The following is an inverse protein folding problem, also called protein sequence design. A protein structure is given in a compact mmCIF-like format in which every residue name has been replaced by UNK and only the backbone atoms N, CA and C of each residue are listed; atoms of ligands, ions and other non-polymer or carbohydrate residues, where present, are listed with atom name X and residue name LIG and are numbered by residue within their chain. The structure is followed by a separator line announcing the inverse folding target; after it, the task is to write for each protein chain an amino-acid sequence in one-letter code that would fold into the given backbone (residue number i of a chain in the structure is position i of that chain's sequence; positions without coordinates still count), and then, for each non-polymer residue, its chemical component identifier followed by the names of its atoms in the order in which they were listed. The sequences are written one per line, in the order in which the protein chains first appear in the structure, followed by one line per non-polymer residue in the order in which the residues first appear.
data_IF_997944950157
#
_entry.id   IF_997944950157
#
_cell.length_a   1.000
_cell.length_b   1.000
_cell.length_c   1.000
_cell.angle_alpha   90.00
_cell.angle_beta   90.00
_cell.angle_gamma   90.00
#
_symmetry.space_group_name_H-M   'P 1'
#
loop_
_entity.id
_entity.type
_entity.pdbx_description
1 polymer ?
#
# COMPACT_ATOMS: atom_id res chain seq x y z
N UNK A 1 7.45 2.84 16.94
CA UNK A 1 6.46 3.27 16.23
C UNK A 1 6.27 4.64 16.38
N UNK A 2 6.19 5.19 17.60
CA UNK A 2 5.38 6.52 17.94
C UNK A 2 6.23 7.74 17.24
N UNK A 3 7.62 7.81 16.70
CA UNK A 3 8.31 8.64 16.69
C UNK A 3 7.83 8.70 14.86
N UNK A 4 7.90 7.95 14.08
CA UNK A 4 7.75 7.26 12.88
C UNK A 4 6.26 7.79 12.56
N UNK A 5 5.43 7.82 13.31
CA UNK A 5 4.26 8.11 12.88
C UNK A 5 4.06 10.05 13.21
N UNK A 6 4.78 10.39 14.40
CA UNK A 6 5.02 12.10 14.17
C UNK A 6 5.63 12.52 13.11
N UNK A 7 6.87 11.85 12.84
CA UNK A 7 7.44 12.18 11.50
C UNK A 7 6.45 12.54 10.07
N UNK A 8 5.81 11.35 10.25
CA UNK A 8 4.98 11.36 9.12
C UNK A 8 3.49 12.88 8.89
N UNK A 9 3.15 12.94 10.70
CA UNK A 9 2.17 13.72 10.72
C UNK A 9 2.52 15.81 10.08
N UNK A 10 4.28 15.24 10.45
CA UNK A 10 4.99 16.83 9.95
C UNK A 10 5.08 16.87 8.64
N UNK A 11 4.69 15.75 7.55
CA UNK A 11 4.74 16.19 6.10
C UNK A 11 3.65 16.06 5.61
N UNK A 12 3.46 16.31 4.80
CA UNK A 12 2.71 17.16 3.47
C UNK A 12 1.94 15.49 2.67
N UNK A 13 0.59 15.12 2.48
CA UNK A 13 0.92 14.21 1.08
C UNK A 13 1.64 14.50 0.15
N UNK A 14 2.05 15.45 -0.07
CA UNK A 14 2.30 16.16 -1.78
C UNK A 14 4.06 15.47 -1.30
N UNK A 15 4.37 16.00 -0.20
CA UNK A 15 5.98 15.52 -0.19
C UNK A 15 6.16 13.67 0.38
N UNK A 16 5.07 13.49 0.77
CA UNK A 16 5.41 11.64 0.96
C UNK A 16 5.12 11.18 -0.41
N UNK A 17 4.24 11.79 -1.22
CA UNK A 17 4.19 11.30 -2.73
C UNK A 17 5.75 11.11 -3.80
N UNK A 18 6.16 12.30 -3.17
CA UNK A 18 7.45 12.66 -4.26
C UNK A 18 8.67 11.66 -3.42
N UNK A 19 8.13 10.37 -2.47
CA UNK A 19 9.13 9.64 -2.24
C UNK A 19 8.81 8.25 -2.90
N UNK A 20 7.37 8.16 -3.69
CA UNK A 20 7.01 6.90 -4.49
C UNK A 20 7.91 6.19 -5.23
N UNK A 21 8.86 6.93 -6.43
CA UNK A 21 9.75 6.68 -7.19
C UNK A 21 10.61 5.72 -6.60
N UNK A 22 11.15 6.27 -5.78
CA UNK A 22 12.60 5.82 -4.54
C UNK A 22 11.75 4.58 -4.07
N UNK A 23 11.36 4.51 -3.20
CA UNK A 23 10.65 3.35 -2.76
C UNK A 23 10.46 2.65 -3.48
N UNK A 24 9.62 2.80 -4.83
CA UNK A 24 9.06 1.74 -5.70
C UNK A 24 10.39 0.98 -6.29
N UNK A 25 11.65 2.06 -6.56
CA UNK A 25 12.86 1.36 -6.83
C UNK A 25 13.21 0.59 -5.50
N UNK A 26 13.43 0.56 -4.60
CA UNK A 26 14.31 -0.26 -3.57
C UNK A 26 13.48 -1.52 -3.33
N UNK A 27 12.33 -1.39 -3.42
CA UNK A 27 11.31 -2.79 -4.01
C UNK A 27 11.95 -3.76 -4.83
N UNK A 28 11.77 -3.24 -6.35
CA UNK A 28 12.35 -3.70 -7.34
C UNK A 28 14.37 -4.07 -7.34
N UNK A 29 14.60 -3.89 -6.44
CA UNK A 29 16.74 -3.66 -6.22
C UNK A 29 16.11 -5.22 -5.57
N UNK A 30 15.71 -5.04 -4.06
CA UNK A 30 15.32 -6.33 -3.38
C UNK A 30 14.53 -7.68 -3.84
N UNK A 31 13.59 -7.37 -4.92
CA UNK A 31 13.30 -8.30 -5.74
C UNK A 31 14.54 -9.17 -6.93
N UNK A 32 15.11 -8.26 -7.13
CA UNK A 32 16.10 -8.39 -8.38
C UNK A 32 17.21 -9.52 -7.64
N UNK A 33 17.51 -8.64 -6.01
CA UNK A 33 18.42 -8.89 -5.31
C UNK A 33 18.12 -10.61 -5.01
N UNK A 34 16.83 -10.97 -4.70
CA UNK A 34 16.14 -12.24 -4.45
C UNK A 34 16.36 -13.58 -5.91
N UNK A 35 15.94 -12.87 -6.58
CA UNK A 35 16.32 -13.65 -7.95
C UNK A 35 17.52 -14.09 -8.22
N UNK A 36 18.55 -13.18 -7.95
CA UNK A 36 20.11 -13.27 -8.23
C UNK A 36 20.58 -14.41 -7.00
N UNK A 37 20.39 -14.43 -5.94
CA UNK A 37 19.95 -15.18 -4.83
C UNK A 37 19.27 -16.82 -5.65
N UNK A 38 18.64 -16.97 -6.43
CA UNK A 38 18.26 -17.93 -7.14
C UNK A 38 16.41 -18.35 -6.79
N UNK A 39 15.76 -17.40 -6.05
CA UNK A 39 14.74 -17.20 -5.63
C UNK A 39 13.52 -17.30 -7.49
N UNK A 40 13.02 -18.53 -7.59
CA UNK A 40 11.84 -18.90 -9.35
C UNK A 40 10.62 -18.21 -8.91
N UNK A 41 10.13 -17.73 -8.03
CA UNK A 41 8.98 -17.18 -7.38
C UNK A 41 9.31 -16.44 -6.48
N UNK A 42 8.68 -15.03 -6.68
CA UNK A 42 8.59 -13.88 -5.78
C UNK A 42 7.48 -13.05 -5.79
N UNK A 43 6.91 -13.00 -4.80
CA UNK A 43 5.27 -12.31 -4.89
C UNK A 43 5.68 -11.16 -3.92
N UNK A 44 5.61 -10.07 -4.72
CA UNK A 44 5.58 -8.63 -4.47
C UNK A 44 4.35 -8.31 -4.09
N UNK A 45 3.89 -8.29 -2.74
CA UNK A 45 2.88 -7.41 -2.11
C UNK A 45 2.58 -5.64 -2.43
N UNK A 46 1.47 -5.29 -2.84
CA UNK A 46 0.74 -4.13 -3.24
C UNK A 46 0.63 -3.20 -1.78
N UNK A 47 0.63 -2.02 -2.13
CA UNK A 47 0.37 -1.30 -0.30
C UNK A 47 -1.24 -1.47 0.07
N UNK A 48 -1.33 -1.20 1.20
CA UNK A 48 -2.75 -1.54 1.87
C UNK A 48 -3.62 -0.04 1.66
N UNK A 49 -4.82 -0.02 1.51
CA UNK A 49 -5.28 0.98 1.48
C UNK A 49 -5.20 1.93 3.26
N UNK A 50 -4.43 2.80 3.23
CA UNK A 50 -3.55 3.19 4.81
C UNK A 50 -5.00 3.84 5.36
N UNK A 51 -5.77 4.92 4.36
CA UNK A 51 -6.39 5.45 5.03
C UNK A 51 -7.65 4.71 5.82
N UNK A 52 -7.52 3.63 5.46
CA UNK A 52 -8.64 2.91 6.27
C UNK A 52 -8.10 2.06 7.70
N UNK A 53 -6.68 2.73 8.06
CA UNK A 53 -6.27 1.41 8.99
C UNK A 53 -6.58 2.37 10.32
N UNK A 54 -6.98 2.11 11.56
CA UNK A 54 -6.96 2.51 12.96
C UNK A 54 -6.16 3.79 13.64
N UNK A 55 -5.01 3.06 13.01
CA UNK A 55 -3.71 3.90 14.19
C UNK A 55 -3.45 5.46 12.78
N UNK A 56 -4.22 5.12 11.22
CA UNK A 56 -3.63 6.47 10.57
C UNK A 56 -4.93 7.53 10.97
N UNK A 57 -6.35 6.53 11.04
CA UNK A 57 -7.44 7.01 11.12
C UNK A 57 -7.22 7.82 12.53
N UNK A 58 -7.06 7.68 13.68
CA UNK A 58 -6.48 8.40 15.03
C UNK A 58 -5.74 9.51 14.64
N UNK A 59 -4.67 9.25 14.16
CA UNK A 59 -3.45 10.84 13.70
C UNK A 59 -3.63 11.16 12.94
N UNK A 60 -4.37 11.03 12.13
CA UNK A 60 -5.03 12.02 11.16
C UNK A 60 -6.41 12.15 10.91
N UNK A 61 -6.86 12.17 12.22
CA UNK A 61 -8.28 12.65 11.88
C UNK A 61 -8.79 14.09 11.81
N UNK A 62 -9.37 14.35 10.25
CA UNK A 62 -10.27 15.37 10.01
C UNK A 62 -11.19 15.67 10.51
N UNK A 63 -11.87 16.80 10.60
CA UNK A 63 -12.80 17.50 11.31
C UNK A 63 -13.82 17.49 9.67
N UNK A 64 -13.07 17.72 8.77
CA UNK A 64 -13.59 17.60 7.04
C UNK A 64 -14.20 16.14 7.10
N UNK A 65 -15.90 16.01 6.58
CA UNK A 65 -16.14 14.84 6.13
C UNK A 65 -16.13 14.37 4.87
N UNK A 66 -15.62 15.57 4.06
CA UNK A 66 -14.74 15.17 2.70
C UNK A 66 -13.83 14.59 2.56
N UNK A 67 -13.14 14.65 3.54
CA UNK A 67 -11.69 13.46 3.78
C UNK A 67 -11.80 12.42 3.94
N UNK A 68 -13.11 11.63 4.01
CA UNK A 68 -13.18 10.89 3.90
C UNK A 68 -13.96 9.99 3.07
N UNK A 69 -14.10 8.58 2.98
CA UNK A 69 -15.33 7.71 1.93
C UNK A 69 -16.11 7.31 1.92
N UNK A 70 -16.74 6.26 1.25
CA UNK A 70 -17.97 5.41 1.51
C UNK A 70 -17.83 4.63 3.31
N UNK A 71 -16.52 4.68 3.23
CA UNK A 71 -16.26 2.92 4.20
C UNK A 71 -15.88 4.09 5.25
N UNK A 72 -15.34 5.81 5.11
CA UNK A 72 -14.88 6.03 6.52
C UNK A 72 -13.58 5.82 6.63
N UNK A 73 -12.94 6.01 5.64
CA UNK A 73 -11.14 5.75 5.36
C UNK A 73 -10.74 7.13 4.42
N UNK A 74 -9.47 7.64 5.13
CA UNK A 74 -9.05 8.80 4.82
C UNK A 74 -8.57 8.77 3.40
N UNK A 75 -9.33 9.71 2.57
CA UNK A 75 -9.25 9.49 0.77
C UNK A 75 -7.63 9.79 0.57
N UNK A 76 -6.91 10.91 0.61
CA UNK A 76 -5.83 11.53 0.69
C UNK A 76 -4.57 10.53 0.91
N UNK A 77 -4.84 9.48 1.84
CA UNK A 77 -3.85 8.48 2.16
C UNK A 77 -4.05 7.04 1.24
N UNK A 78 -5.67 6.97 1.26
CA UNK A 78 -5.68 5.87 -0.19
C UNK A 78 -5.19 6.02 -1.49
N UNK A 79 -5.71 7.26 -1.64
CA UNK A 79 -4.75 8.10 -2.67
C UNK A 79 -3.16 8.37 -2.93
N UNK A 80 -2.81 7.90 -2.08
CA UNK A 80 -1.07 8.01 -2.02
C UNK A 80 -0.95 6.06 -2.42
N UNK A 81 -1.98 5.57 -1.47
CA UNK A 81 -1.40 4.25 -1.61
C UNK A 81 -2.10 3.57 -3.54
N UNK A 82 -2.80 4.07 -4.21
CA UNK A 82 -2.75 3.65 -5.04
C UNK A 82 -1.72 4.23 -6.01
N UNK A 83 -1.41 5.79 -6.05
CA UNK A 83 -0.29 5.62 -6.90
C UNK A 83 1.03 5.08 -6.54
N UNK A 84 1.05 4.71 -5.69
CA UNK A 84 2.56 3.92 -5.03
C UNK A 84 1.88 2.57 -6.02
N UNK A 85 1.12 2.15 -5.59
CA UNK A 85 0.27 0.28 -6.52
C UNK A 85 0.77 0.47 -7.79
N UNK A 86 0.08 1.76 -8.51
CA UNK A 86 0.09 2.12 -10.06
C UNK A 86 1.95 1.90 -10.35
N UNK A 87 2.81 2.77 -9.66
CA UNK A 87 4.16 2.38 -9.87
C UNK A 87 4.54 1.40 -9.68
N UNK A 88 4.77 0.98 -9.07
CA UNK A 88 5.05 -1.15 -8.43
C UNK A 88 4.67 -1.61 -9.46
N UNK A 89 3.36 -1.02 -9.86
CA UNK A 89 2.95 -3.17 -11.43
C UNK A 89 3.50 -2.30 -12.27
N UNK A 90 3.56 -1.05 -12.68
CA UNK A 90 4.54 -0.68 -13.89
C UNK A 90 5.77 -1.44 -13.84
N UNK A 91 6.68 -0.91 -12.57
CA UNK A 91 8.08 -1.28 -11.99
C UNK A 91 8.45 -3.18 -12.40
N UNK A 92 7.04 -3.76 -11.68
CA UNK A 92 7.39 -5.34 -12.01
C UNK A 92 6.68 -5.92 -13.08
N UNK A 93 5.81 -5.18 -13.95
CA UNK A 93 5.47 -5.57 -15.61
C UNK A 93 7.36 -5.39 -16.54
N UNK A 94 7.95 -4.22 -15.98
CA UNK A 94 9.36 -4.11 -16.48
C UNK A 94 9.76 -5.43 -16.12
N UNK A 95 10.17 -5.72 -14.65
CA UNK A 95 11.13 -6.93 -14.32
C UNK A 95 10.60 -7.97 -14.55
N UNK A 96 9.52 -8.20 -14.68
CA UNK A 96 9.19 -9.99 -15.18
C UNK A 96 9.72 -9.67 -16.75
N UNK A 97 10.03 -8.68 -17.88
CA UNK A 97 10.39 -8.75 -19.24
C UNK A 97 12.21 -8.73 -19.28
N UNK A 98 12.65 -8.90 -18.20
CA UNK A 98 14.21 -8.93 -17.59
C UNK A 98 14.74 -10.00 -17.20
N UNK A 99 13.70 -11.00 -16.32
CA UNK A 99 13.74 -12.23 -15.72
C UNK A 99 12.34 -12.80 -16.35
N UNK A 100 12.49 -13.65 -18.04
CA UNK A 100 11.35 -14.44 -17.89
C UNK A 100 10.92 -15.42 -17.96
N UNK A 101 12.13 -16.56 -17.24
CA UNK A 101 12.20 -17.62 -16.42
C UNK A 101 11.68 -17.27 -15.24
N UNK A 102 11.54 -17.00 -14.35
CA UNK A 102 11.20 -16.37 -13.10
C UNK A 102 9.48 -15.78 -12.88
N UNK A 103 8.68 -16.76 -12.29
CA UNK A 103 7.68 -16.33 -11.92
C UNK A 103 7.24 -14.90 -10.53
N UNK A 104 7.43 -13.89 -11.22
CA UNK A 104 7.00 -12.64 -10.43
C UNK A 104 5.48 -12.18 -10.23
N UNK A 105 4.73 -12.70 -9.14
CA UNK A 105 3.84 -12.01 -8.67
C UNK A 105 3.60 -10.45 -7.98
N UNK A 106 2.11 -9.99 -8.15
CA UNK A 106 1.41 -8.63 -7.37
C UNK A 106 0.95 -9.54 -6.37
N UNK A 107 0.57 -9.00 -5.51
CA UNK A 107 -0.33 -9.26 -4.45
C UNK A 107 -1.16 -8.43 -4.06
N UNK A 108 -2.39 -7.96 -4.62
CA UNK A 108 -3.45 -7.37 -4.69
C UNK A 108 -4.13 -7.20 -3.11
N UNK A 109 -3.11 -6.69 -1.87
CA UNK A 109 -3.36 -6.28 -0.43
C UNK A 109 -4.99 -5.07 -0.74
N UNK A 110 -4.50 -4.19 -1.73
CA UNK A 110 -5.67 -3.09 -1.75
C UNK A 110 -6.75 -3.35 -2.04
N UNK A 111 -7.42 -4.21 -2.81
CA UNK A 111 -8.44 -4.82 -3.01
C UNK A 111 -9.22 -6.01 -2.06
N UNK A 112 -7.84 -6.49 -2.06
CA UNK A 112 -8.34 -7.78 -0.95
C UNK A 112 -9.10 -6.79 1.02
N UNK A 113 -8.05 -5.96 0.98
CA UNK A 113 -8.62 -5.08 2.21
C UNK A 113 -9.71 -4.36 2.43
N UNK A 114 -10.13 -4.04 1.13
CA UNK A 114 -11.34 -3.54 0.85
C UNK A 114 -12.80 -4.66 0.94
N UNK A 115 -12.25 -5.33 0.20
CA UNK A 115 -13.16 -6.92 0.47
C UNK A 115 -13.44 -7.06 1.86
N UNK A 116 -12.12 -7.84 2.88
CA UNK A 116 -12.52 -7.67 4.13
C UNK A 116 -13.55 -6.87 4.84
N UNK A 117 -13.27 -5.60 4.68
CA UNK A 117 -13.72 -4.26 5.52
C UNK A 117 -15.33 -4.24 5.13
N UNK A 118 -15.61 -4.17 3.59
CA UNK A 118 -16.84 -4.61 2.90
C UNK A 118 -18.02 -5.96 2.92
N UNK A 119 -16.99 -6.97 3.53
CA UNK A 119 -17.70 -8.25 4.12
C UNK A 119 -17.75 -8.26 4.93
N UNK A 120 -18.69 -7.93 6.11
CA UNK A 120 -18.36 -8.60 7.58
C UNK A 120 -18.48 -10.03 8.06
N UNK A 121 -18.99 -11.49 7.65
CA UNK A 121 -19.20 -12.51 7.71
C UNK A 121 -17.70 -13.51 7.60
N UNK A 122 -16.31 -12.36 8.00
CA UNK A 122 -15.42 -13.45 8.21
C UNK A 122 -15.11 -14.04 9.96
N UNK A 123 -16.33 -13.60 10.76
CA UNK A 123 -16.11 -13.52 12.09
C UNK A 123 -15.67 -12.28 13.07
N UNK A 124 -15.73 -10.86 12.35
CA UNK A 124 -16.02 -9.84 12.72
C UNK A 124 -16.91 -9.24 13.32
N UNK A 125 -17.15 -8.78 14.14
CA UNK A 125 -18.01 -8.12 14.72
C UNK A 125 -18.54 -6.91 13.56
N UNK A 126 -19.41 -7.05 13.26
CA UNK A 126 -20.11 -5.44 12.94
C UNK A 126 -19.92 -4.28 13.20
N UNK A 127 -19.82 -4.28 15.06
CA UNK A 127 -19.64 -3.00 15.60
C UNK A 127 -18.01 -2.67 15.63
N UNK A 128 -17.23 -3.59 15.78
CA UNK A 128 -15.59 -3.59 15.37
C UNK A 128 -15.01 -3.13 13.67
N UNK A 129 -16.39 -2.86 12.86
CA UNK A 129 -15.57 -2.46 11.67
C UNK A 129 -16.59 -0.87 11.31
#
# INVERSE_FOLDING_TARGET
MTITMHYFKEKTIAEVQSYVPYIVQKINDATRKMIDHGAQTVIVPGYLPIGCLPIYLTAFRSDDPMAYDELKCLKGLNNLAMLHNDNLQRALKQLRKEYPDVTIVYADYYTALQWVLSHAPLGFEEKSL
#
